data_IF_108915600806
#
_entry.id   IF_108915600806
#
_cell.length_a   1.000
_cell.length_b   1.000
_cell.length_c   1.000
_cell.angle_alpha   90.00
_cell.angle_beta   90.00
_cell.angle_gamma   90.00
#
_symmetry.space_group_name_H-M   'P 1'
#
loop_
_entity.id
_entity.type
_entity.pdbx_description
1 polymer ?
#
# COMPACT_ATOMS: atom_id res chain seq x y z
N UNK A 1 3.90 -18.97 0.63
CA UNK A 1 2.59 -18.89 0.06
C UNK A 1 2.61 -17.42 -0.69
N UNK A 2 1.73 -17.29 -1.74
CA UNK A 2 1.34 -15.53 -1.91
C UNK A 2 0.26 -15.27 -0.55
N UNK A 3 -0.34 -14.35 -0.62
CA UNK A 3 -0.84 -13.39 0.10
C UNK A 3 -2.20 -12.67 -0.67
N UNK A 4 -3.34 -13.20 -0.77
CA UNK A 4 -4.54 -12.72 -1.80
C UNK A 4 -5.40 -11.71 -0.57
N UNK A 5 -6.27 -10.75 -1.13
CA UNK A 5 -6.88 -9.79 -0.39
C UNK A 5 -8.05 -9.39 -1.40
N UNK A 6 -9.30 -8.95 -0.97
CA UNK A 6 -9.99 -8.93 -1.97
C UNK A 6 -10.89 -7.63 -0.54
N UNK A 7 -11.06 -6.38 -1.05
CA UNK A 7 -12.08 -5.31 -0.22
C UNK A 7 -12.58 -4.40 -1.00
N UNK A 8 -13.36 -4.08 -0.40
CA UNK A 8 -14.07 -2.89 -0.84
C UNK A 8 -14.08 -1.38 -0.16
N UNK A 9 -13.49 0.06 -0.21
CA UNK A 9 -13.88 1.31 0.57
C UNK A 9 -14.82 1.47 0.32
N UNK A 10 -15.26 1.77 1.33
CA UNK A 10 -16.91 2.86 1.20
C UNK A 10 -18.01 2.12 0.32
N UNK A 11 -18.82 0.88 0.94
CA UNK A 11 -19.85 0.34 0.03
C UNK A 11 -20.74 0.67 0.37
N UNK A 12 -21.26 1.75 0.85
CA UNK A 12 -22.41 1.95 1.56
C UNK A 12 -22.66 3.27 1.06
N UNK A 13 -21.56 4.26 0.21
CA UNK A 13 -21.77 5.83 -0.47
C UNK A 13 -22.72 5.73 -1.41
N UNK A 14 -24.21 5.49 -1.17
CA UNK A 14 -24.86 6.06 -2.40
C UNK A 14 -24.92 7.26 -3.16
N UNK A 15 -24.90 7.20 -4.57
CA UNK A 15 -25.04 8.31 -5.28
C UNK A 15 -26.38 9.27 -4.92
N UNK A 16 -26.29 10.31 -4.29
CA UNK A 16 -27.30 11.15 -3.42
C UNK A 16 -28.35 11.93 -4.91
N UNK A 17 -28.52 11.28 -5.96
CA UNK A 17 -29.50 11.82 -6.74
C UNK A 17 -30.71 10.77 -7.34
N UNK A 18 -30.71 10.07 -6.05
CA UNK A 18 -32.57 8.96 -6.05
C UNK A 18 -32.37 8.66 -4.50
N UNK A 19 -32.04 8.98 -3.72
CA UNK A 19 -32.01 8.63 -2.60
C UNK A 19 -32.10 7.06 -2.25
N UNK A 20 -31.97 6.28 -3.60
CA UNK A 20 -31.92 4.71 -2.97
C UNK A 20 -30.36 4.51 -2.66
N UNK A 21 -30.07 3.42 -1.77
CA UNK A 21 -28.40 2.66 -1.30
C UNK A 21 -28.11 2.12 -2.55
N UNK A 22 -28.25 1.80 -3.96
CA UNK A 22 -27.63 0.84 -4.73
C UNK A 22 -28.25 1.37 -6.12
N UNK A 23 -28.06 3.29 -5.71
CA UNK A 23 -28.20 4.45 -7.17
C UNK A 23 -26.95 4.32 -8.08
N UNK A 24 -27.69 4.26 -9.34
CA UNK A 24 -26.64 4.52 -10.53
C UNK A 24 -25.32 5.93 -9.94
N UNK A 25 -24.24 5.33 -9.98
CA UNK A 25 -23.01 6.38 -9.62
C UNK A 25 -22.51 7.24 -10.60
N UNK A 26 -23.29 8.22 -10.40
CA UNK A 26 -22.60 9.27 -11.62
C UNK A 26 -22.16 10.28 -11.57
N UNK A 27 -21.30 10.84 -12.49
CA UNK A 27 -19.96 11.86 -12.23
C UNK A 27 -19.90 12.60 -11.28
N UNK A 28 -20.50 13.00 -11.09
CA UNK A 28 -21.06 13.87 -10.04
C UNK A 28 -21.64 13.66 -8.32
N UNK A 29 -21.77 11.78 -8.23
CA UNK A 29 -22.19 11.55 -7.40
C UNK A 29 -21.18 11.23 -5.94
N UNK A 30 -21.31 11.30 -4.99
CA UNK A 30 -20.03 10.73 -3.74
C UNK A 30 -19.61 9.03 -4.04
N UNK A 31 -19.96 8.50 -4.37
CA UNK A 31 -19.19 6.99 -5.12
C UNK A 31 -17.83 7.25 -5.78
N UNK A 32 -17.00 8.51 -5.25
CA UNK A 32 -15.97 8.21 -5.81
C UNK A 32 -14.62 7.82 -4.54
N UNK A 33 -14.81 7.47 -3.37
CA UNK A 33 -14.21 6.54 -2.66
C UNK A 33 -15.12 4.94 -2.46
N UNK A 34 -16.07 4.91 -3.41
CA UNK A 34 -16.65 3.15 -3.18
C UNK A 34 -15.20 2.63 -4.79
N UNK A 35 -14.64 1.85 -4.05
CA UNK A 35 -13.52 1.45 -4.67
C UNK A 35 -13.26 -0.29 -4.24
N UNK A 36 -13.52 -1.22 -5.18
CA UNK A 36 -13.38 -2.54 -5.03
C UNK A 36 -11.78 -2.82 -5.90
N UNK A 37 -11.28 -3.65 -4.89
CA UNK A 37 -9.89 -3.87 -5.09
C UNK A 37 -9.63 -5.31 -4.93
N UNK A 38 -8.61 -6.04 -5.36
CA UNK A 38 -8.07 -7.34 -5.30
C UNK A 38 -6.40 -7.38 -5.40
N UNK A 39 -6.05 -7.61 -4.04
CA UNK A 39 -4.37 -7.90 -4.54
C UNK A 39 -3.57 -9.03 -3.84
N UNK A 40 -2.67 -9.56 -4.83
CA UNK A 40 -1.67 -10.46 -4.70
C UNK A 40 -0.29 -10.21 -4.19
N UNK A 41 0.48 -10.51 -3.06
CA UNK A 41 1.57 -10.09 -2.89
C UNK A 41 2.11 -11.25 -2.54
N UNK A 42 3.36 -11.13 -2.75
CA UNK A 42 4.36 -12.34 -2.88
C UNK A 42 5.78 -12.50 -2.48
N UNK A 43 6.72 -12.00 -1.48
CA UNK A 43 7.77 -12.28 -1.17
C UNK A 43 8.27 -13.29 -1.36
N UNK A 44 10.16 -12.81 -1.80
CA UNK A 44 11.33 -13.85 -1.88
C UNK A 44 12.42 -13.68 -1.47
N UNK A 45 13.23 -15.00 -1.11
CA UNK A 45 14.17 -14.20 -0.23
C UNK A 45 15.23 -14.54 -1.67
N UNK A 46 16.15 -13.75 -1.23
CA UNK A 46 17.54 -13.75 -2.53
C UNK A 46 18.69 -14.04 -1.95
N UNK A 47 19.97 -13.84 -2.47
CA UNK A 47 21.12 -14.15 -1.68
C UNK A 47 21.93 -12.75 -0.90
N UNK A 48 20.76 -11.21 -1.65
CA UNK A 48 20.98 -10.15 -0.95
C UNK A 48 20.16 -9.01 -0.24
N UNK A 49 19.03 -10.31 0.09
CA UNK A 49 17.74 -9.60 0.87
C UNK A 49 16.38 -9.85 0.69
N UNK A 50 15.65 -9.42 1.07
CA UNK A 50 14.15 -9.68 0.34
C UNK A 50 13.48 -9.12 -0.58
N UNK A 51 12.88 -9.43 -1.44
CA UNK A 51 12.23 -8.88 -2.72
C UNK A 51 10.27 -9.22 -2.57
N UNK A 52 10.00 -8.31 -2.14
CA UNK A 52 8.52 -8.31 -2.33
C UNK A 52 7.85 -8.29 -4.06
N UNK A 53 6.83 -8.45 -4.61
CA UNK A 53 6.48 -8.45 -5.57
C UNK A 53 4.81 -8.24 -5.47
N UNK A 54 4.15 -7.12 -5.73
CA UNK A 54 2.76 -6.79 -5.12
C UNK A 54 2.15 -6.93 -6.76
N UNK A 55 0.49 -7.18 -7.38
CA UNK A 55 -0.37 -6.73 -7.91
C UNK A 55 -1.48 -6.47 -7.88
N UNK A 56 -2.59 -5.77 -8.20
CA UNK A 56 -3.77 -5.54 -7.48
C UNK A 56 -4.61 -4.69 -8.59
N UNK A 57 -5.84 -5.04 -8.91
CA UNK A 57 -7.01 -4.63 -9.91
C UNK A 57 -7.97 -3.99 -8.71
N UNK A 58 -7.53 -2.25 -9.53
CA UNK A 58 -8.55 -1.65 -8.74
C UNK A 58 -10.12 -1.01 -9.55
N UNK A 59 -11.10 -1.25 -9.11
CA UNK A 59 -12.38 -0.83 -9.69
C UNK A 59 -13.26 0.30 -8.96
N UNK A 60 -13.62 1.59 -9.59
CA UNK A 60 -14.68 2.36 -9.48
C UNK A 60 -15.28 2.56 -10.54
N UNK A 61 -16.94 1.92 -10.39
CA UNK A 61 -18.12 2.30 -11.31
C UNK A 61 -18.02 3.70 -11.78
N UNK A 62 -17.38 4.91 -11.39
CA UNK A 62 -17.24 6.09 -12.07
C UNK A 62 -16.49 6.22 -13.22
N UNK A 63 -16.30 6.57 -14.49
CA UNK A 63 -15.78 6.44 -15.73
C UNK A 63 -14.53 7.67 -15.15
N UNK A 64 -14.95 8.96 -14.20
CA UNK A 64 -13.91 9.49 -14.53
C UNK A 64 -13.06 9.44 -13.11
N UNK A 65 -12.85 7.91 -12.93
CA UNK A 65 -12.20 7.47 -11.54
C UNK A 65 -10.58 7.45 -11.86
N UNK A 66 -9.75 8.43 -11.50
CA UNK A 66 -8.38 8.30 -12.01
C UNK A 66 -7.35 6.95 -11.51
N UNK A 67 -7.86 6.30 -11.09
CA UNK A 67 -6.79 5.02 -10.53
C UNK A 67 -7.64 3.87 -10.83
N UNK A 68 -8.47 3.33 -11.73
CA UNK A 68 -9.57 2.44 -12.50
C UNK A 68 -8.19 1.30 -13.05
N UNK A 69 -8.12 0.27 -13.22
CA UNK A 69 -7.29 -0.40 -13.56
C UNK A 69 -5.90 -1.22 -12.94
N UNK A 70 -5.16 -1.82 -13.08
CA UNK A 70 -4.01 -2.42 -12.90
C UNK A 70 -2.72 -1.73 -12.14
N UNK A 71 -2.77 -2.03 -10.77
CA UNK A 71 -1.56 -1.50 -10.32
C UNK A 71 -0.24 -2.76 -9.81
N UNK A 72 0.71 -2.31 -10.02
CA UNK A 72 1.96 -3.30 -9.35
C UNK A 72 3.03 -2.50 -8.91
N UNK A 73 3.77 -3.12 -7.97
CA UNK A 73 4.73 -2.79 -7.56
C UNK A 73 5.90 -3.77 -6.81
N UNK A 74 7.25 -3.60 -7.05
CA UNK A 74 8.02 -3.94 -6.07
C UNK A 74 8.17 -3.30 -5.08
N UNK A 75 8.90 -4.50 -4.13
CA UNK A 75 9.67 -3.46 -2.80
C UNK A 75 11.11 -4.33 -2.27
N UNK A 76 12.07 -3.87 -2.04
CA UNK A 76 13.69 -4.40 -2.20
C UNK A 76 13.97 -4.27 -0.62
N UNK A 77 14.25 -5.37 -0.38
CA UNK A 77 15.13 -4.94 1.69
C UNK A 77 16.43 -5.62 1.74
N UNK A 78 17.45 -5.12 1.71
CA UNK A 78 18.77 -5.53 1.36
C UNK A 78 19.00 -6.39 3.01
N UNK A 79 19.75 -6.92 2.75
CA UNK A 79 20.48 -7.70 4.47
C UNK A 79 21.68 -7.16 4.95
N UNK A 80 22.06 -5.97 3.94
CA UNK A 80 23.14 -5.12 4.17
C UNK A 80 22.90 -4.23 5.34
N UNK A 81 21.55 -4.17 4.86
CA UNK A 81 20.71 -2.60 5.86
C UNK A 81 19.31 -2.87 6.02
N UNK A 82 18.84 -3.72 7.16
CA UNK A 82 17.50 -4.48 6.92
C UNK A 82 16.49 -3.34 7.83
N UNK A 83 16.82 -1.84 7.89
CA UNK A 83 16.06 -0.59 8.26
C UNK A 83 15.63 -0.14 6.73
N UNK A 84 16.41 -0.50 5.78
CA UNK A 84 15.57 0.49 4.45
C UNK A 84 15.07 -0.65 3.79
N UNK A 85 13.93 -0.45 3.09
CA UNK A 85 13.17 -0.72 2.33
C UNK A 85 12.85 0.22 0.82
N UNK A 86 13.39 -0.29 -0.25
CA UNK A 86 13.08 0.50 -1.54
C UNK A 86 11.75 0.16 -2.13
N UNK A 87 10.72 0.48 -2.58
CA UNK A 87 9.61 0.45 -3.47
C UNK A 87 10.08 1.43 -4.82
N UNK A 88 9.20 0.49 -5.94
CA UNK A 88 8.57 1.17 -6.95
C UNK A 88 7.57 0.62 -7.64
N UNK A 89 6.89 1.41 -7.77
CA UNK A 89 5.08 0.83 -7.87
C UNK A 89 4.49 1.84 -9.22
N UNK A 90 3.42 1.01 -9.97
CA UNK A 90 3.15 1.78 -10.80
C UNK A 90 1.55 1.91 -10.23
N UNK A 91 1.12 3.09 -10.23
CA UNK A 91 -0.53 3.05 -9.78
C UNK A 91 -1.46 3.47 -10.54
N UNK A 92 -1.29 2.51 -11.65
CA UNK A 92 -2.32 2.34 -12.43
C UNK A 92 -1.91 4.04 -14.02
N UNK A 93 -1.04 5.28 -13.41
CA UNK A 93 -0.76 6.00 -14.25
C UNK A 93 0.63 6.40 -13.96
N UNK A 94 1.30 6.36 -13.04
CA UNK A 94 2.60 7.17 -13.00
C UNK A 94 3.36 6.02 -12.37
N UNK A 95 4.17 5.60 -12.43
CA UNK A 95 5.90 5.82 -11.69
C UNK A 95 6.21 6.53 -10.61
N UNK A 96 6.15 5.46 -9.45
CA UNK A 96 6.39 6.52 -8.20
C UNK A 96 7.60 5.44 -7.59
N UNK A 97 8.63 6.26 -7.27
CA UNK A 97 9.65 5.19 -6.37
C UNK A 97 9.96 5.70 -4.74
N UNK A 98 9.91 4.73 -4.05
CA UNK A 98 9.95 5.45 -2.68
C UNK A 98 10.83 4.73 -1.95
N UNK A 99 11.26 5.05 -0.88
CA UNK A 99 11.68 4.47 0.20
C UNK A 99 11.25 4.69 1.68
N UNK A 100 11.38 3.84 2.38
CA UNK A 100 11.26 4.00 3.89
C UNK A 100 12.29 3.45 4.58
N UNK A 101 12.59 4.25 5.67
CA UNK A 101 14.04 4.28 6.50
C UNK A 101 13.35 3.66 7.88
N UNK A 102 13.86 2.29 9.07
CA UNK A 102 12.95 2.38 10.10
C UNK A 102 14.16 2.74 10.91
N UNK A 103 13.93 3.37 12.06
CA UNK A 103 14.71 3.78 13.23
C UNK A 103 14.14 3.01 14.61
N UNK A 104 15.15 2.73 15.50
CA UNK A 104 14.69 1.94 17.01
C UNK A 104 13.60 1.55 17.37
N UNK A 105 14.04 -0.25 16.19
CA UNK A 105 13.65 -1.35 16.02
C UNK A 105 11.50 -0.89 15.44
N UNK A 106 11.44 -0.46 14.34
CA UNK A 106 10.82 0.18 13.69
C UNK A 106 9.82 1.27 14.55
N UNK A 107 9.88 1.77 14.96
CA UNK A 107 9.17 2.77 16.03
C UNK A 107 9.15 4.28 15.50
N UNK A 108 10.24 4.76 14.65
CA UNK A 108 10.20 5.77 13.77
C UNK A 108 10.43 5.17 12.35
N UNK A 109 9.55 5.66 11.14
CA UNK A 109 10.03 5.22 9.93
C UNK A 109 9.71 6.98 9.35
N UNK A 110 11.02 7.09 8.57
CA UNK A 110 10.78 8.12 7.51
C UNK A 110 10.52 7.71 6.26
N UNK A 111 9.64 7.35 5.59
CA UNK A 111 9.09 7.43 3.82
C UNK A 111 9.72 9.03 2.98
N UNK A 112 10.31 8.33 1.93
CA UNK A 112 10.42 9.47 0.99
C UNK A 112 9.71 9.21 -0.08
N UNK A 113 9.19 9.68 -0.55
CA UNK A 113 8.77 9.20 -2.47
C UNK A 113 9.10 9.94 -3.20
N UNK A 114 8.77 10.13 -4.64
CA UNK A 114 9.06 11.06 -5.66
C UNK A 114 8.39 10.12 -6.76
N UNK A 115 6.99 10.91 -6.83
CA UNK A 115 5.77 10.58 -7.55
C UNK A 115 6.24 10.91 -9.04
N UNK A 116 6.16 10.13 -10.17
CA UNK A 116 6.16 10.70 -11.26
C UNK A 116 7.38 11.46 -11.83
N UNK A 117 8.55 11.17 -10.85
CA UNK A 117 9.54 11.86 -11.37
C UNK A 117 9.67 13.42 -11.20
N UNK A 118 8.69 13.75 -11.09
CA UNK A 118 8.32 15.45 -10.43
C UNK A 118 8.36 15.77 -9.24
N UNK A 119 7.15 15.38 -8.08
CA UNK A 119 6.90 15.24 -7.25
C UNK A 119 7.67 14.67 -5.64
N UNK A 120 8.39 15.91 -5.27
CA UNK A 120 8.68 14.68 -4.40
C UNK A 120 7.82 14.81 -2.70
N UNK A 121 7.63 14.09 -2.12
CA UNK A 121 6.79 13.52 -0.89
C UNK A 121 7.52 12.97 0.23
N UNK A 122 7.61 13.82 1.72
CA UNK A 122 7.94 13.21 2.73
C UNK A 122 7.27 12.94 3.93
N UNK A 123 7.73 11.66 4.58
CA UNK A 123 6.68 11.48 5.92
C UNK A 123 7.21 10.83 7.01
N UNK A 124 6.87 11.28 8.07
CA UNK A 124 7.42 10.28 9.84
C UNK A 124 6.47 10.08 9.95
N UNK A 125 6.43 8.73 10.37
CA UNK A 125 5.30 7.72 10.92
C UNK A 125 6.15 7.38 12.20
N UNK A 126 5.22 7.44 13.71
CA UNK A 126 5.78 7.19 14.87
C UNK A 126 4.66 5.84 15.14
N UNK A 127 5.63 4.78 15.97
CA UNK A 127 4.42 3.75 15.99
C UNK A 127 4.75 3.68 17.72
N UNK A 128 3.75 3.70 18.42
CA UNK A 128 3.58 3.21 20.14
C UNK A 128 3.02 2.18 19.76
N UNK A 129 3.69 0.64 20.91
CA UNK A 129 3.01 0.00 21.33
C UNK A 129 2.13 0.36 22.58
N UNK A 130 1.44 -0.08 22.69
CA UNK A 130 0.17 0.22 23.27
C UNK A 130 0.25 -1.11 24.48
N UNK A 131 0.62 -1.92 24.25
CA UNK A 131 0.85 -3.54 25.23
C UNK A 131 2.15 -4.19 25.25
N UNK A 132 2.11 -4.35 26.08
CA UNK A 132 3.78 -4.58 26.41
C UNK A 132 3.92 -6.01 26.30
N UNK A 133 3.70 -6.98 25.37
CA UNK A 133 3.63 -8.23 24.71
C UNK A 133 5.21 -8.29 24.55
N UNK A 134 5.56 -9.75 24.86
CA UNK A 134 6.59 -10.27 24.34
C UNK A 134 6.81 -10.30 22.75
N UNK A 135 6.24 -9.84 21.80
CA UNK A 135 5.93 -9.89 20.48
C UNK A 135 7.16 -9.81 19.69
N UNK A 136 8.07 -9.16 20.33
CA UNK A 136 9.27 -8.52 19.71
C UNK A 136 10.90 -9.52 19.91
N UNK A 137 10.43 -10.05 21.35
CA UNK A 137 11.69 -10.77 21.54
C UNK A 137 11.80 -12.38 20.42
N UNK A 138 10.93 -12.65 19.90
CA UNK A 138 10.54 -13.73 18.98
C UNK A 138 11.11 -13.40 17.53
N UNK A 139 10.67 -12.53 17.26
CA UNK A 139 11.71 -11.98 15.60
C UNK A 139 13.20 -11.42 15.58
N UNK A 140 13.49 -10.91 16.69
CA UNK A 140 15.07 -10.51 16.53
C UNK A 140 16.14 -12.25 16.94
N UNK A 141 15.35 -13.37 17.23
CA UNK A 141 16.05 -14.15 18.53
C UNK A 141 16.28 -15.25 16.97
N UNK A 142 15.64 -15.19 16.02
CA UNK A 142 15.89 -16.38 14.63
C UNK A 142 16.72 -15.81 14.01
N UNK A 143 17.25 -15.12 14.01
CA UNK A 143 18.70 -13.88 13.44
C UNK A 143 20.16 -14.50 13.91
N UNK A 144 20.19 -16.02 14.55
CA UNK A 144 21.31 -16.07 14.99
C UNK A 144 22.57 -17.25 14.14
#
# INVERSE_FOLDING_TARGET
MPSIVIGVNDPTTASQNDGTYYGEVTKNGNGYFNRWYAAVTKHFHIPYGELGIHASYLYNKRTDYPLNGVACGINFRPDFHKNLNVIVEHDTKTLNVGAIYSLWADHFNFLFELQDGKYVSCGLVYKVNLKGGNYWKSKFLDYK
#
